data_IF_427870905004
#
_entry.id   IF_427870905004
#
_cell.length_a   1.000
_cell.length_b   1.000
_cell.length_c   1.000
_cell.angle_alpha   90.00
_cell.angle_beta   90.00
_cell.angle_gamma   90.00
#
_symmetry.space_group_name_H-M   'P 1'
#
loop_
_entity.id
_entity.type
_entity.pdbx_description
1 polymer ?
#
# COMPACT_ATOMS: atom_id res chain seq x y z
N UNK A 1 -23.19 14.27 9.61
CA UNK A 1 -22.97 12.94 8.84
C UNK A 1 -21.67 13.18 9.10
N UNK A 2 -20.81 14.17 8.40
CA UNK A 2 -19.20 14.23 8.11
C UNK A 2 -18.66 14.42 9.40
N UNK A 3 -19.35 15.30 10.31
CA UNK A 3 -18.27 15.45 11.36
C UNK A 3 -18.28 14.47 12.26
N UNK A 4 -19.64 13.74 12.49
CA UNK A 4 -19.33 12.59 13.47
C UNK A 4 -18.32 11.63 12.53
N UNK A 5 -18.82 11.28 11.49
CA UNK A 5 -17.51 10.44 10.69
C UNK A 5 -16.07 10.22 11.16
N UNK A 6 -15.62 11.70 11.05
CA UNK A 6 -15.11 11.98 11.44
C UNK A 6 -14.24 11.83 13.22
N UNK A 7 -14.99 12.00 13.54
CA UNK A 7 -14.91 11.86 15.51
C UNK A 7 -15.08 10.11 15.54
N UNK A 8 -16.09 9.36 15.02
CA UNK A 8 -15.76 8.21 15.31
C UNK A 8 -14.74 7.53 14.64
N UNK A 9 -14.09 7.75 12.98
CA UNK A 9 -12.84 7.48 12.59
C UNK A 9 -11.70 8.00 13.68
N UNK A 10 -11.48 8.92 14.15
CA UNK A 10 -10.51 9.34 15.29
C UNK A 10 -10.42 9.04 16.72
N UNK A 11 -11.72 8.51 16.67
CA UNK A 11 -11.81 7.98 18.65
C UNK A 11 -11.90 6.17 18.72
N UNK A 12 -12.49 5.78 17.42
CA UNK A 12 -12.13 4.13 17.60
C UNK A 12 -11.24 3.53 18.37
N UNK A 13 -11.08 2.68 19.42
CA UNK A 13 -10.23 2.21 19.95
C UNK A 13 -10.46 0.04 19.31
N UNK A 14 -9.11 -0.25 18.72
CA UNK A 14 -9.72 -1.92 19.06
C UNK A 14 -8.63 -1.67 19.76
N UNK A 15 -8.58 -3.40 20.38
CA UNK A 15 -7.85 -4.70 20.97
C UNK A 15 -7.89 -5.75 20.33
N UNK A 16 -6.59 -6.84 19.99
CA UNK A 16 -6.88 -7.91 19.56
C UNK A 16 -7.94 -8.52 20.74
N UNK A 17 -8.77 -9.57 20.54
CA UNK A 17 -9.48 -9.99 20.75
C UNK A 17 -8.72 -11.54 21.08
N UNK A 18 -9.23 -12.41 21.98
CA UNK A 18 -8.36 -13.98 22.32
C UNK A 18 -8.35 -14.58 21.36
N UNK A 19 -7.66 -15.49 20.60
CA UNK A 19 -8.41 -16.23 19.54
C UNK A 19 -9.89 -17.16 19.71
N UNK A 20 -10.48 -16.91 19.06
CA UNK A 20 -12.02 -17.40 18.65
C UNK A 20 -11.25 -19.44 18.22
N UNK A 21 -11.46 -19.75 19.11
CA UNK A 21 -10.94 -21.47 18.59
C UNK A 21 -11.69 -22.08 17.10
N UNK A 22 -12.40 -21.30 16.47
CA UNK A 22 -13.20 -21.04 15.33
C UNK A 22 -12.91 -21.01 13.97
N UNK A 23 -11.99 -19.79 14.11
CA UNK A 23 -11.58 -18.71 12.97
C UNK A 23 -10.06 -19.23 13.00
N UNK A 24 -9.71 -19.86 11.38
CA UNK A 24 -8.33 -19.62 10.83
C UNK A 24 -7.12 -19.21 11.47
N UNK A 25 -6.11 -19.50 11.40
CA UNK A 25 -5.01 -19.16 11.91
C UNK A 25 -4.20 -17.79 11.41
N UNK A 26 -4.63 -17.70 10.15
CA UNK A 26 -4.40 -16.73 9.45
C UNK A 26 -5.25 -15.27 9.39
N UNK A 27 -6.46 -15.85 10.58
CA UNK A 27 -7.65 -14.19 10.76
C UNK A 27 -6.95 -13.94 12.45
N UNK A 28 -6.70 -12.18 12.14
CA UNK A 28 -6.75 -11.84 13.42
C UNK A 28 -8.21 -10.72 13.34
N UNK A 29 -8.44 -11.09 14.58
CA UNK A 29 -10.01 -10.73 15.31
C UNK A 29 -9.55 -9.00 15.99
N UNK A 30 -10.03 -8.11 16.10
CA UNK A 30 -9.65 -6.86 16.49
C UNK A 30 -11.43 -6.38 17.44
N UNK A 31 -11.31 -6.47 18.32
CA UNK A 31 -12.82 -5.90 19.13
C UNK A 31 -12.89 -4.33 19.06
N UNK A 32 -13.45 -4.16 18.30
CA UNK A 32 -13.99 -2.56 17.95
C UNK A 32 -14.64 -1.79 19.22
N UNK A 33 -14.39 -0.27 19.57
CA UNK A 33 -15.77 0.30 20.24
C UNK A 33 -15.16 2.21 19.91
N UNK A 34 -16.41 2.85 20.11
CA UNK A 34 -16.21 4.15 20.18
C UNK A 34 -17.26 4.21 21.22
N UNK A 35 -16.91 5.33 22.17
CA UNK A 35 -18.26 5.92 23.27
C UNK A 35 -17.84 7.54 23.05
N UNK A 36 -19.30 8.06 22.65
CA UNK A 36 -19.48 9.55 22.88
C UNK A 36 -20.18 9.79 23.87
N UNK A 37 -20.13 10.97 23.85
CA UNK A 37 -21.14 11.81 25.18
C UNK A 37 -21.07 11.00 26.50
N UNK A 38 -21.92 11.91 27.51
CA UNK A 38 -21.90 11.79 29.04
C UNK A 38 -23.71 11.06 29.36
N UNK A 39 -24.11 10.44 30.43
CA UNK A 39 -25.15 10.55 30.94
C UNK A 39 -26.22 9.97 29.52
N UNK A 40 -27.53 10.18 29.63
CA UNK A 40 -28.84 9.60 28.18
C UNK A 40 -27.86 10.46 27.51
N UNK A 41 -26.94 10.84 26.84
CA UNK A 41 -26.98 11.20 25.52
C UNK A 41 -25.30 10.24 25.11
N UNK A 42 -25.14 9.12 25.56
CA UNK A 42 -24.36 8.26 25.44
C UNK A 42 -24.15 7.50 24.50
N UNK A 43 -23.95 7.15 23.24
CA UNK A 43 -23.26 6.58 22.46
C UNK A 43 -22.51 5.96 22.06
N UNK A 44 -22.55 4.72 22.52
CA UNK A 44 -21.75 2.81 22.12
C UNK A 44 -21.51 2.66 21.11
N UNK A 45 -20.77 2.56 20.58
CA UNK A 45 -20.87 1.71 19.08
C UNK A 45 -19.53 0.30 19.57
N UNK A 46 -20.27 -1.11 18.99
CA UNK A 46 -19.55 -1.79 19.21
C UNK A 46 -19.14 -2.94 17.77
N UNK A 47 -18.19 -3.54 17.59
CA UNK A 47 -17.90 -4.10 16.45
C UNK A 47 -16.46 -4.90 16.42
N UNK A 48 -16.36 -5.92 15.32
CA UNK A 48 -15.28 -6.95 15.30
C UNK A 48 -14.58 -6.58 13.90
N UNK A 49 -13.45 -6.37 13.61
CA UNK A 49 -12.88 -6.41 12.37
C UNK A 49 -12.39 -7.56 12.44
N UNK A 50 -11.63 -8.35 11.02
CA UNK A 50 -11.62 -9.42 10.81
C UNK A 50 -10.70 -9.07 10.01
N UNK A 51 -9.45 -9.38 10.44
CA UNK A 51 -8.19 -9.13 9.69
C UNK A 51 -7.59 -10.90 8.89
N UNK A 52 -8.14 -11.17 7.30
CA UNK A 52 -7.78 -11.91 7.24
C UNK A 52 -6.07 -11.90 6.25
N UNK A 53 -5.19 -12.39 6.56
CA UNK A 53 -4.53 -12.22 6.29
C UNK A 53 -3.85 -13.31 5.44
N UNK A 54 -3.41 -12.89 4.31
CA UNK A 54 -2.87 -13.74 2.62
C UNK A 54 -1.80 -13.56 2.53
N UNK A 55 -0.90 -15.03 2.84
CA UNK A 55 0.31 -15.25 2.99
C UNK A 55 0.49 -15.80 1.23
N UNK A 56 -0.34 -16.89 0.84
CA UNK A 56 -0.52 -17.40 -0.12
C UNK A 56 -1.37 -17.30 -0.79
N UNK A 57 -1.66 -17.48 -2.27
CA UNK A 57 -3.28 -17.21 -3.01
C UNK A 57 -4.26 -18.41 -2.65
N UNK A 58 -4.30 -19.03 -0.77
CA UNK A 58 -5.52 -19.64 -0.95
C UNK A 58 -6.82 -19.10 -0.19
N UNK A 59 -7.52 -19.46 -1.69
CA UNK A 59 -9.33 -18.83 -1.45
C UNK A 59 -9.63 -19.37 -0.90
N UNK A 60 -9.50 -20.58 0.10
CA UNK A 60 -10.46 -21.50 0.77
C UNK A 60 -10.65 -20.56 2.04
N UNK A 61 -9.40 -19.87 2.86
CA UNK A 61 -9.43 -19.00 4.15
C UNK A 61 -10.30 -17.65 4.13
N UNK A 62 -10.09 -17.39 2.72
CA UNK A 62 -11.04 -15.74 2.53
C UNK A 62 -12.29 -16.07 2.34
N UNK A 63 -13.01 -17.09 1.75
CA UNK A 63 -14.45 -17.30 1.54
C UNK A 63 -15.35 -17.83 2.56
N UNK A 64 -14.28 -18.68 3.32
CA UNK A 64 -15.10 -19.22 4.78
C UNK A 64 -15.75 -18.50 5.78
N UNK A 65 -14.34 -17.29 6.02
CA UNK A 65 -14.60 -15.79 6.79
C UNK A 65 -15.80 -15.29 6.16
N UNK A 66 -15.89 -14.72 5.26
CA UNK A 66 -16.58 -14.16 4.89
C UNK A 66 -18.39 -14.70 4.83
N UNK A 67 -18.38 -15.67 4.69
CA UNK A 67 -19.59 -16.50 4.55
C UNK A 67 -19.88 -17.16 5.83
N UNK A 68 -18.94 -16.69 6.97
CA UNK A 68 -19.89 -17.23 8.31
C UNK A 68 -19.63 -15.76 9.21
N UNK A 69 -18.65 -14.83 9.03
CA UNK A 69 -19.16 -13.77 9.42
C UNK A 69 -20.48 -12.87 9.11
N UNK A 70 -20.66 -12.81 8.06
CA UNK A 70 -21.52 -12.18 7.00
C UNK A 70 -21.88 -10.47 7.22
N UNK A 71 -20.52 -10.42 6.73
CA UNK A 71 -20.08 -8.78 7.43
C UNK A 71 -20.67 -7.78 6.73
N UNK A 72 -20.76 -6.86 7.31
CA UNK A 72 -21.36 -4.74 7.03
C UNK A 72 -20.64 -4.43 5.85
N UNK A 73 -19.24 -4.65 5.89
CA UNK A 73 -18.25 -4.42 4.95
C UNK A 73 -17.10 -5.42 4.58
N UNK A 74 -16.67 -5.53 3.35
CA UNK A 74 -15.54 -6.09 3.09
C UNK A 74 -14.07 -4.78 2.65
N UNK A 75 -13.02 -5.33 3.12
CA UNK A 75 -12.16 -4.15 2.20
C UNK A 75 -11.16 -4.74 1.74
N UNK A 76 -10.37 -5.09 1.12
CA UNK A 76 -9.28 -5.23 0.38
C UNK A 76 -8.31 -4.80 -0.14
N UNK A 77 -6.88 -5.06 0.04
CA UNK A 77 -5.86 -4.32 0.10
C UNK A 77 -5.79 -3.94 -1.43
N UNK A 78 -6.16 -3.60 -2.30
CA UNK A 78 -6.40 -2.99 -3.40
C UNK A 78 -6.99 -1.69 -3.67
N UNK A 79 -5.96 -0.74 -4.42
CA UNK A 79 -6.30 1.14 -5.02
C UNK A 79 -7.02 0.79 -6.39
N UNK A 80 -7.68 2.13 -6.27
CA UNK A 80 -8.73 2.65 -7.21
C UNK A 80 -8.14 2.46 -8.13
N UNK A 81 -6.86 2.39 -8.90
CA UNK A 81 -6.44 2.54 -9.57
C UNK A 81 -5.78 0.76 -10.38
N UNK A 82 -6.72 0.17 -9.16
CA UNK A 82 -6.19 -1.61 -9.88
C UNK A 82 -7.83 -2.39 -9.65
N UNK A 83 -8.63 -1.32 -9.27
CA UNK A 83 -9.56 -1.98 -9.23
C UNK A 83 -10.41 -3.10 -10.58
N UNK A 84 -9.85 -3.16 -11.97
CA UNK A 84 -9.69 -3.54 -12.63
C UNK A 84 -9.44 -5.42 -12.72
N UNK A 85 -8.62 -5.38 -11.55
CA UNK A 85 -8.29 -6.99 -11.25
C UNK A 85 -9.35 -7.35 -10.52
N UNK A 86 -10.54 -6.74 -9.63
CA UNK A 86 -11.51 -8.00 -9.42
C UNK A 86 -12.35 -8.20 -10.87
N UNK A 87 -12.59 -7.65 -12.12
CA UNK A 87 -13.99 -7.72 -13.34
C UNK A 87 -12.46 -8.82 -14.41
N UNK A 88 -11.16 -8.48 -14.30
CA UNK A 88 -11.21 -9.60 -15.31
C UNK A 88 -10.36 -10.78 -14.68
N UNK A 89 -10.34 -11.81 -16.18
CA UNK A 89 -10.41 -12.98 -16.17
C UNK A 89 -8.56 -13.35 -16.00
N UNK A 90 -8.57 -14.43 -15.05
CA UNK A 90 -6.79 -14.58 -14.30
C UNK A 90 -6.18 -14.72 -15.27
N UNK A 91 -6.64 -15.60 -16.79
CA UNK A 91 -6.01 -16.07 -17.99
C UNK A 91 -5.50 -14.44 -18.55
N UNK A 92 -6.47 -13.51 -18.58
CA UNK A 92 -6.46 -12.40 -19.26
C UNK A 92 -5.03 -11.44 -18.41
N UNK A 93 -5.53 -11.00 -16.78
CA UNK A 93 -4.55 -10.27 -16.38
C UNK A 93 -3.20 -11.01 -16.50
N UNK A 94 -2.85 -12.38 -16.24
CA UNK A 94 -1.61 -12.91 -16.59
C UNK A 94 -0.57 -12.83 -17.96
N UNK A 95 -1.52 -13.26 -19.16
CA UNK A 95 -1.04 -12.57 -20.48
C UNK A 95 -0.83 -10.89 -20.05
N UNK A 96 -1.55 -10.36 -19.58
CA UNK A 96 -0.57 -8.84 -19.62
C UNK A 96 -0.20 -8.60 -18.67
N UNK A 97 0.31 -9.40 -17.58
CA UNK A 97 1.30 -9.02 -17.26
C UNK A 97 2.69 -10.08 -17.42
N UNK A 98 2.41 -10.93 -18.05
CA UNK A 98 3.48 -11.46 -18.90
C UNK A 98 3.98 -10.85 -20.25
N UNK A 99 2.99 -9.53 -21.01
CA UNK A 99 2.98 -9.17 -22.38
C UNK A 99 4.29 -8.08 -21.74
N UNK A 100 5.27 -8.47 -22.69
CA UNK A 100 6.15 -7.29 -22.75
C UNK A 100 5.88 -5.77 -23.08
N UNK A 101 6.66 -5.21 -22.45
CA UNK A 101 6.12 -3.59 -22.51
C UNK A 101 6.47 -3.06 -23.34
N UNK A 102 5.64 -2.20 -24.37
CA UNK A 102 6.16 -1.60 -25.80
C UNK A 102 7.15 -1.00 -25.25
N UNK A 103 8.25 -0.71 -26.39
CA UNK A 103 9.14 0.48 -25.86
C UNK A 103 8.72 1.92 -26.21
N UNK A 104 7.73 2.21 -26.84
CA UNK A 104 7.31 3.91 -26.58
C UNK A 104 6.35 3.47 -24.85
N UNK A 105 6.13 2.53 -24.50
CA UNK A 105 5.50 2.85 -23.40
C UNK A 105 6.56 3.15 -22.76
N UNK A 106 7.79 1.88 -22.57
CA UNK A 106 8.91 1.96 -21.41
C UNK A 106 9.50 3.77 -21.75
N UNK A 107 9.81 3.93 -22.84
CA UNK A 107 10.23 5.63 -23.43
C UNK A 107 9.37 6.87 -22.70
N UNK A 108 7.77 6.19 -22.40
CA UNK A 108 7.39 7.18 -22.04
C UNK A 108 6.80 7.47 -20.66
N UNK A 109 7.17 6.43 -19.87
CA UNK A 109 7.33 6.20 -18.26
C UNK A 109 8.82 6.54 -17.91
N UNK A 110 9.91 6.73 -18.50
CA UNK A 110 11.13 6.90 -18.34
C UNK A 110 10.84 8.80 -18.28
N UNK A 111 10.78 9.13 -18.99
CA UNK A 111 10.34 10.60 -20.07
C UNK A 111 9.62 11.23 -18.46
N UNK A 112 8.30 10.51 -18.51
CA UNK A 112 7.82 11.01 -17.30
C UNK A 112 7.67 11.13 -15.97
N UNK A 113 8.28 10.05 -15.62
CA UNK A 113 8.71 9.91 -13.97
C UNK A 113 10.24 9.21 -13.42
N UNK A 114 10.68 9.84 -14.71
CA UNK A 114 12.31 9.43 -14.44
C UNK A 114 12.41 8.00 -14.12
N UNK A 115 13.71 7.57 -14.22
CA UNK A 115 14.89 6.37 -14.32
C UNK A 115 14.58 5.64 -13.43
N UNK A 116 14.46 5.70 -12.10
CA UNK A 116 14.62 5.23 -10.72
C UNK A 116 13.15 4.90 -10.65
N UNK A 117 12.31 5.39 -10.78
CA UNK A 117 10.64 5.06 -10.65
C UNK A 117 10.20 4.07 -11.58
N UNK A 118 10.66 4.55 -13.13
CA UNK A 118 10.10 3.67 -14.27
C UNK A 118 10.94 1.98 -13.60
N UNK A 119 12.53 1.87 -13.63
CA UNK A 119 12.92 1.03 -13.39
C UNK A 119 12.54 -0.02 -12.14
N UNK A 120 12.02 1.30 -11.24
CA UNK A 120 11.07 0.33 -10.00
C UNK A 120 9.71 -0.50 -10.18
N UNK A 121 8.93 0.38 -11.31
CA UNK A 121 7.70 -0.31 -11.90
C UNK A 121 8.03 -1.28 -12.48
N UNK A 122 9.06 -1.46 -13.32
CA UNK A 122 9.45 -2.53 -14.21
C UNK A 122 10.01 -4.12 -13.43
N UNK A 123 10.69 -3.87 -12.45
CA UNK A 123 10.86 -4.58 -11.47
C UNK A 123 9.68 -5.22 -10.82
N UNK A 124 8.97 -4.12 -10.36
CA UNK A 124 7.83 -4.82 -9.51
C UNK A 124 6.42 -5.71 -9.94
N UNK A 125 6.73 -5.02 -11.74
CA UNK A 125 5.90 -5.82 -12.83
C UNK A 125 6.46 -7.34 -12.92
N UNK A 126 8.24 -7.61 -13.25
CA UNK A 126 8.96 -9.01 -12.79
C UNK A 126 8.44 -9.63 -11.65
N UNK A 127 8.44 -9.26 -10.76
CA UNK A 127 8.77 -9.99 -9.82
C UNK A 127 6.98 -10.58 -9.27
N UNK A 128 6.15 -9.37 -9.95
CA UNK A 128 4.54 -10.13 -10.01
C UNK A 128 4.56 -11.22 -10.67
N UNK A 129 4.84 -11.33 -12.15
CA UNK A 129 4.80 -12.21 -12.85
C UNK A 129 5.51 -13.39 -12.43
N UNK A 130 6.67 -13.34 -11.93
CA UNK A 130 7.77 -14.31 -11.37
C UNK A 130 6.64 -15.01 -10.20
N UNK A 131 6.29 -14.12 -9.34
CA UNK A 131 5.03 -14.85 -8.44
C UNK A 131 4.26 -15.56 -8.84
N UNK A 132 3.27 -15.03 -9.91
CA UNK A 132 1.98 -15.90 -10.89
C UNK A 132 2.57 -16.97 -11.58
N UNK A 133 3.96 -16.68 -12.33
CA UNK A 133 4.02 -18.25 -12.36
C UNK A 133 4.17 -19.39 -11.79
N UNK A 134 5.16 -18.88 -10.73
CA UNK A 134 5.74 -20.00 -9.91
C UNK A 134 4.38 -20.85 -9.25
N UNK A 135 3.46 -19.71 -8.78
CA UNK A 135 2.45 -19.88 -7.16
C UNK A 135 1.48 -20.53 -8.06
N UNK A 136 1.15 -20.81 -9.68
CA UNK A 136 0.09 -21.00 -10.61
C UNK A 136 -1.00 -20.72 -10.58
N UNK A 137 -1.19 -18.89 -9.91
CA UNK A 137 -2.32 -17.81 -9.31
C UNK A 137 -1.56 -16.43 -9.42
N UNK A 138 -2.54 -15.74 -10.56
CA UNK A 138 -2.58 -14.10 -10.27
C UNK A 138 -2.47 -13.42 -9.01
N UNK A 139 -1.07 -12.49 -8.72
CA UNK A 139 -1.11 -11.83 -7.67
C UNK A 139 -2.26 -10.84 -7.32
N UNK A 140 -3.69 -11.01 -6.02
CA UNK A 140 -4.83 -10.32 -6.12
C UNK A 140 -6.25 -11.06 -6.54
N UNK A 141 -5.54 -12.53 -6.92
CA UNK A 141 -6.91 -13.58 -7.72
C UNK A 141 -7.66 -13.30 -5.86
N UNK A 142 -7.08 -12.80 -4.49
CA UNK A 142 -7.69 -13.57 -3.18
C UNK A 142 -8.55 -12.27 -3.18
N UNK A 143 -8.15 -11.12 -3.83
CA UNK A 143 -9.27 -9.92 -3.83
C UNK A 143 -10.61 -10.17 -4.55
N UNK A 144 -9.94 -10.58 -5.80
CA UNK A 144 -11.10 -10.98 -6.28
C UNK A 144 -12.02 -11.98 -6.07
N UNK A 145 -11.74 -12.96 -5.28
CA UNK A 145 -12.52 -13.72 -4.40
C UNK A 145 -13.27 -13.51 -3.34
N UNK A 146 -12.59 -12.20 -2.38
CA UNK A 146 -13.10 -11.55 -1.56
C UNK A 146 -14.33 -10.79 -2.16
N UNK A 147 -14.11 -9.67 -3.41
CA UNK A 147 -15.67 -9.25 -4.05
C UNK A 147 -16.31 -10.18 -4.02
N UNK A 148 -16.34 -10.91 -4.61
CA UNK A 148 -17.18 -12.45 -5.30
C UNK A 148 -18.00 -12.95 -4.30
N UNK A 149 -16.95 -13.03 -3.12
CA UNK A 149 -17.77 -13.27 -2.04
C UNK A 149 -18.68 -12.43 -0.88
N UNK A 150 -18.22 -10.86 -1.02
CA UNK A 150 -18.94 -9.75 -0.71
C UNK A 150 -20.10 -9.62 -0.93
N UNK A 151 -20.11 -10.03 -2.38
CA UNK A 151 -21.63 -9.72 -3.53
C UNK A 151 -22.27 -10.62 -3.26
N UNK A 152 -22.35 -11.71 -2.94
CA UNK A 152 -23.22 -12.80 -2.06
C UNK A 152 -23.53 -12.57 -1.07
N UNK A 153 -23.42 -11.41 0.16
CA UNK A 153 -23.85 -10.73 1.64
C UNK A 153 -24.82 -10.07 0.96
N UNK A 154 -25.76 -9.98 1.77
CA UNK A 154 -26.83 -8.88 1.31
C UNK A 154 -26.42 -7.41 2.60
N UNK A 155 -26.48 -6.50 1.70
CA UNK A 155 -26.39 -4.70 2.24
C UNK A 155 -24.50 -4.57 2.68
N UNK A 156 -23.80 -5.58 1.74
CA UNK A 156 -22.63 -5.52 2.30
C UNK A 156 -21.99 -4.51 1.43
N UNK A 157 -21.09 -3.36 2.10
CA UNK A 157 -20.44 -2.69 1.13
C UNK A 157 -19.06 -3.18 0.97
N UNK A 158 -18.22 -2.72 0.30
CA UNK A 158 -16.96 -3.43 -0.68
C UNK A 158 -16.15 -1.90 -0.61
N UNK A 159 -14.62 -2.15 -0.30
CA UNK A 159 -13.89 -1.24 0.12
C UNK A 159 -12.55 -1.27 -0.61
N UNK A 160 -11.97 -0.40 -1.70
CA UNK A 160 -11.05 -0.63 -1.74
C UNK A 160 -10.06 0.54 -1.04
N UNK A 161 -9.05 -0.60 -0.33
CA UNK A 161 -8.40 0.04 0.94
C UNK A 161 -6.89 0.35 0.96
N UNK A 162 -6.24 0.35 -0.52
CA UNK A 162 -4.90 0.80 -0.57
C UNK A 162 -4.63 2.16 -1.21
N UNK A 163 -3.79 2.22 -0.90
CA UNK A 163 -3.13 3.83 -1.07
C UNK A 163 -2.24 3.40 -3.02
N UNK A 164 -3.09 4.48 -3.96
CA UNK A 164 -2.47 4.37 -5.60
C UNK A 164 -0.99 4.01 -5.39
N UNK A 165 -0.37 2.72 -5.89
CA UNK A 165 1.01 2.57 -6.02
C UNK A 165 1.93 3.41 -6.16
N UNK A 166 1.52 4.21 -7.55
CA UNK A 166 2.27 5.17 -7.72
C UNK A 166 2.61 6.51 -7.01
N UNK A 167 1.47 6.87 -6.25
CA UNK A 167 1.95 7.47 -5.09
C UNK A 167 2.95 7.09 -3.63
N UNK A 168 2.62 5.71 -3.50
CA UNK A 168 3.58 4.98 -2.82
C UNK A 168 4.77 4.96 -3.65
N UNK A 169 5.44 4.73 -4.59
CA UNK A 169 6.52 4.43 -5.02
C UNK A 169 7.36 6.06 -5.66
N UNK A 170 6.28 6.51 -5.51
CA UNK A 170 6.79 8.27 -5.98
C UNK A 170 7.23 8.45 -4.45
N UNK A 171 6.70 8.58 -3.27
CA UNK A 171 7.06 9.37 -1.80
C UNK A 171 7.91 7.94 -1.58
N UNK A 172 8.10 6.73 -1.97
CA UNK A 172 9.49 5.90 -1.64
C UNK A 172 10.77 6.46 -1.90
N UNK A 173 10.62 6.79 -3.60
CA UNK A 173 11.49 7.78 -4.05
C UNK A 173 12.40 8.92 -3.64
N UNK A 174 10.95 9.72 -3.12
CA UNK A 174 11.10 11.05 -2.62
C UNK A 174 11.78 10.79 -1.30
N UNK A 175 11.76 9.98 -0.64
CA UNK A 175 12.20 10.13 0.81
C UNK A 175 13.75 9.53 0.35
N UNK A 176 14.50 9.27 -0.34
CA UNK A 176 15.69 8.64 -0.83
C UNK A 176 16.65 10.30 -0.76
N UNK A 177 18.02 10.15 -0.53
CA UNK A 177 18.90 11.13 -0.67
C UNK A 177 19.46 10.34 -2.21
N UNK A 178 20.29 11.57 -2.95
CA UNK A 178 20.81 11.11 -3.86
C UNK A 178 21.89 9.84 -3.94
N UNK A 179 22.70 9.71 -2.44
CA UNK A 179 23.42 8.90 -2.88
C UNK A 179 22.55 7.36 -2.63
N UNK A 180 21.69 7.50 -1.67
CA UNK A 180 21.03 6.24 -1.93
C UNK A 180 19.90 5.62 -3.21
N UNK A 181 19.79 6.99 -4.12
CA UNK A 181 19.12 7.15 -4.84
C UNK A 181 20.27 6.47 -6.01
N UNK A 182 21.16 6.66 -6.21
CA UNK A 182 22.26 6.22 -7.22
C UNK A 182 22.64 4.41 -6.69
N UNK A 183 22.74 4.15 -4.97
CA UNK A 183 23.07 2.72 -4.77
C UNK A 183 21.64 1.73 -5.21
N UNK A 184 20.11 2.49 -4.90
CA UNK A 184 19.28 1.96 -5.50
C UNK A 184 18.78 1.35 -7.10
N UNK A 185 19.45 2.43 -7.80
CA UNK A 185 19.45 2.56 -9.52
C UNK A 185 20.80 0.98 -9.67
N UNK A 186 22.27 1.02 -9.32
CA UNK A 186 23.21 0.25 -9.21
C UNK A 186 22.31 -1.17 -9.11
N UNK A 187 22.40 -0.96 -7.94
CA UNK A 187 20.86 -2.55 -6.96
C UNK A 187 19.92 -2.98 -8.57
N UNK A 188 19.27 -2.32 -8.74
CA UNK A 188 18.24 -2.50 -9.96
C UNK A 188 18.63 -3.42 -11.07
N UNK A 189 19.79 -1.93 -11.56
CA UNK A 189 20.19 -2.86 -12.97
C UNK A 189 21.03 -3.96 -12.40
N UNK A 190 21.70 -4.16 -11.75
CA UNK A 190 22.37 -5.20 -11.28
C UNK A 190 21.21 -6.43 -11.31
N UNK A 191 19.79 -6.32 -10.90
CA UNK A 191 19.02 -7.42 -10.54
C UNK A 191 17.96 -7.77 -11.78
N UNK A 192 18.79 -7.29 -13.00
CA UNK A 192 17.72 -6.89 -14.28
C UNK A 192 18.83 -7.69 -15.46
N UNK A 193 20.15 -7.30 -15.11
CA UNK A 193 21.28 -7.97 -15.82
C UNK A 193 21.64 -8.82 -15.32
N UNK A 194 21.52 -9.70 -14.24
CA UNK A 194 21.71 -10.85 -13.45
C UNK A 194 20.48 -11.12 -14.22
N UNK A 195 20.22 -12.56 -14.93
CA UNK A 195 19.36 -12.90 -15.22
C UNK A 195 18.13 -13.02 -14.39
N UNK A 196 17.31 -13.41 -13.72
CA UNK A 196 16.35 -13.89 -12.87
C UNK A 196 15.81 -15.03 -13.04
N UNK A 197 17.20 -15.71 -13.05
CA UNK A 197 17.41 -16.88 -12.79
C UNK A 197 17.28 -17.42 -11.30
N UNK A 198 16.31 -18.47 -11.39
CA UNK A 198 15.90 -19.48 -10.32
C UNK A 198 16.26 -19.58 -9.00
N UNK A 199 17.17 -18.70 -8.51
CA UNK A 199 17.68 -19.26 -6.65
C UNK A 199 16.67 -17.52 -6.30
N UNK A 200 16.75 -16.42 -6.58
CA UNK A 200 14.97 -15.77 -6.09
C UNK A 200 13.86 -16.24 -6.11
N UNK A 201 13.65 -17.12 -7.06
CA UNK A 201 12.32 -17.42 -7.71
C UNK A 201 12.33 -19.22 -6.94
N UNK A 202 13.12 -19.76 -6.83
CA UNK A 202 12.54 -21.59 -5.71
C UNK A 202 12.10 -20.92 -4.41
N UNK A 203 12.67 -19.28 -3.56
CA UNK A 203 12.49 -18.95 -2.24
C UNK A 203 11.41 -18.49 -2.40
N UNK A 204 10.37 -18.13 -2.63
CA UNK A 204 9.66 -17.23 -2.87
C UNK A 204 8.03 -18.14 -2.13
N UNK A 205 8.48 -19.72 -2.11
CA UNK A 205 7.49 -20.48 -1.66
C UNK A 205 7.16 -20.95 -0.14
N UNK A 206 7.95 -19.99 0.63
CA UNK A 206 8.13 -19.91 2.19
C UNK A 206 7.89 -18.55 2.85
N UNK A 207 6.83 -18.49 3.22
CA UNK A 207 6.95 -17.38 4.23
C UNK A 207 8.02 -16.78 4.64
N UNK A 208 9.20 -17.70 5.17
CA UNK A 208 10.38 -16.91 5.86
C UNK A 208 10.91 -16.00 4.85
N UNK A 209 11.12 -16.25 3.78
CA UNK A 209 11.65 -15.30 2.20
C UNK A 209 11.23 -14.27 1.77
N UNK A 210 9.53 -13.94 2.18
CA UNK A 210 9.32 -12.51 1.79
C UNK A 210 9.33 -11.69 3.03
N UNK A 211 9.42 -12.25 3.86
CA UNK A 211 10.48 -11.36 5.49
C UNK A 211 11.44 -11.30 5.66
N UNK A 212 12.44 -12.15 4.39
CA UNK A 212 13.84 -12.26 4.70
C UNK A 212 14.06 -10.92 3.34
N UNK A 213 13.50 -10.67 2.86
CA UNK A 213 13.10 -9.64 1.70
C UNK A 213 12.52 -8.02 2.01
N UNK A 214 11.67 -8.36 3.11
CA UNK A 214 11.72 -7.38 4.04
C UNK A 214 12.66 -6.93 5.11
N UNK A 215 13.45 -7.92 5.55
CA UNK A 215 14.31 -7.34 6.63
C UNK A 215 15.40 -6.68 5.59
N UNK A 216 15.75 -7.26 4.56
CA UNK A 216 16.75 -7.01 3.48
C UNK A 216 16.32 -5.49 3.17
N UNK A 217 15.30 -5.31 2.89
CA UNK A 217 15.02 -3.55 2.36
C UNK A 217 14.95 -2.90 3.86
N UNK A 218 14.97 -3.39 4.75
CA UNK A 218 14.55 -2.84 6.00
C UNK A 218 15.92 -1.88 6.23
N UNK A 219 16.68 -3.21 6.38
CA UNK A 219 18.26 -2.77 6.58
C UNK A 219 18.97 -2.08 5.54
N UNK A 220 19.50 -2.57 4.57
CA UNK A 220 19.82 -1.68 3.15
C UNK A 220 18.92 -0.65 2.98
N UNK A 221 17.66 -0.03 3.01
CA UNK A 221 16.98 1.01 2.13
C UNK A 221 16.04 1.13 3.54
N UNK A 222 15.86 1.59 4.60
CA UNK A 222 15.44 1.82 5.81
C UNK A 222 14.30 2.88 5.36
N UNK A 223 14.89 3.72 4.71
CA UNK A 223 13.52 4.96 4.35
C UNK A 223 12.39 4.22 3.37
N UNK A 224 12.95 3.48 2.25
CA UNK A 224 12.08 2.46 1.78
C UNK A 224 11.21 1.49 2.16
N UNK A 225 11.71 0.96 3.40
CA UNK A 225 10.91 0.14 4.42
C UNK A 225 9.68 1.20 4.61
N UNK A 226 9.95 2.45 6.01
CA UNK A 226 9.08 3.04 5.90
C UNK A 226 7.95 3.42 5.55
N UNK A 227 8.52 3.77 3.78
CA UNK A 227 6.98 4.42 2.97
C UNK A 227 6.67 3.21 2.54
N UNK A 228 6.66 2.03 2.13
CA UNK A 228 6.63 0.27 1.47
C UNK A 228 5.68 -0.17 2.75
N UNK A 229 5.92 -0.58 3.94
CA UNK A 229 5.85 -1.06 4.42
C UNK A 229 4.47 -0.54 6.03
N UNK A 230 5.31 0.57 6.89
CA UNK A 230 4.67 1.44 7.80
C UNK A 230 3.96 2.39 7.28
N UNK A 231 4.17 3.51 6.70
CA UNK A 231 3.05 4.12 5.49
C UNK A 231 2.13 3.73 5.18
N UNK A 232 2.14 2.26 4.85
CA UNK A 232 0.75 1.34 4.11
C UNK A 232 0.07 0.76 4.92
N UNK A 233 0.42 0.28 6.00
CA UNK A 233 -0.25 -0.21 7.00
C UNK A 233 -0.85 0.75 8.08
N UNK A 234 -0.07 2.09 8.14
CA UNK A 234 -1.20 3.35 8.89
C UNK A 234 -2.30 3.56 8.07
N UNK A 235 -2.14 3.75 6.21
CA UNK A 235 -2.56 3.80 5.51
C UNK A 235 -3.84 2.70 5.41
N UNK A 236 -3.53 1.27 5.41
CA UNK A 236 -4.62 0.33 5.66
C UNK A 236 -5.56 0.38 6.87
N UNK A 237 -5.03 0.60 8.21
CA UNK A 237 -5.26 0.67 9.16
C UNK A 237 -6.20 2.25 8.97
N UNK A 238 -6.12 3.18 8.96
CA UNK A 238 -7.03 4.30 8.62
C UNK A 238 -8.13 4.00 8.04
N UNK A 239 -7.80 3.15 6.75
CA UNK A 239 -9.06 2.77 5.51
C UNK A 239 -9.90 1.96 6.52
N UNK A 240 -9.73 1.06 7.16
CA UNK A 240 -10.53 0.14 7.87
C UNK A 240 -11.94 1.16 8.81
N UNK A 241 -10.93 2.03 10.24
CA UNK A 241 -11.67 2.69 10.89
C UNK A 241 -12.93 3.74 9.95
N UNK A 242 -12.29 4.06 8.73
CA UNK A 242 -12.99 4.65 7.92
C UNK A 242 -14.56 3.81 7.47
N UNK A 243 -14.04 2.62 7.01
CA UNK A 243 -15.00 1.65 6.56
C UNK A 243 -16.10 1.19 8.07
N UNK A 244 -15.54 1.69 9.34
CA UNK A 244 -16.14 1.11 10.24
C UNK A 244 -17.23 2.39 10.56
N UNK A 245 -16.81 3.78 10.95
CA UNK A 245 -17.51 4.24 10.46
C UNK A 245 -18.48 4.64 9.58
N UNK A 246 -18.78 4.50 8.26
CA UNK A 246 -19.32 4.46 7.30
C UNK A 246 -20.75 3.34 7.81
N UNK A 247 -19.92 2.25 8.19
CA UNK A 247 -21.32 1.05 8.67
C UNK A 247 -22.61 1.75 9.83
N UNK A 248 -21.62 2.32 10.42
CA UNK A 248 -22.09 2.64 11.82
C UNK A 248 -23.22 3.76 11.18
N UNK A 249 -23.00 4.59 10.21
CA UNK A 249 -23.61 6.01 10.08
C UNK A 249 -24.78 5.33 9.22
N UNK A 250 -25.01 4.23 8.56
CA UNK A 250 -25.89 3.52 7.81
C UNK A 250 -26.71 2.99 8.89
N UNK A 251 -26.19 2.12 9.45
CA UNK A 251 -26.67 1.29 10.29
C UNK A 251 -27.94 2.21 11.11
N UNK A 252 -27.03 3.29 11.53
CA UNK A 252 -28.06 4.21 12.81
C UNK A 252 -29.21 4.66 11.65
N UNK A 253 -29.02 5.10 10.39
CA UNK A 253 -29.93 5.63 9.25
C UNK A 253 -30.74 4.42 9.58
N UNK A 254 -30.49 2.92 9.42
CA UNK A 254 -31.68 1.87 9.62
C UNK A 254 -32.16 1.81 10.58
N UNK A 255 -32.11 2.41 11.71
CA UNK A 255 -32.77 2.00 13.36
C UNK A 255 -32.39 0.95 13.58
N UNK A 256 -30.88 0.35 12.85
CA UNK A 256 -30.02 -1.06 13.04
C UNK A 256 -29.20 -1.29 14.63
N UNK A 257 -29.52 -1.96 15.43
CA UNK A 257 -29.04 -2.16 16.83
C UNK A 257 -27.69 -3.26 16.56
N UNK A 258 -27.50 -3.57 15.87
CA UNK A 258 -26.11 -4.66 15.49
C UNK A 258 -24.78 -4.60 15.63
N UNK A 259 -23.76 -5.27 16.49
CA UNK A 259 -22.50 -5.10 16.13
C UNK A 259 -21.81 -4.94 14.54
N UNK A 260 -21.17 -3.76 14.57
CA UNK A 260 -20.80 -3.88 13.35
C UNK A 260 -19.46 -5.11 13.05
N UNK A 261 -19.28 -5.41 11.56
CA UNK A 261 -18.48 -6.84 11.78
C UNK A 261 -18.09 -6.69 10.37
N UNK A 262 -16.62 -6.04 9.85
CA UNK A 262 -15.85 -5.37 8.69
C UNK A 262 -14.67 -6.95 8.66
N UNK A 263 -14.53 -7.20 7.34
CA UNK A 263 -13.26 -8.27 7.08
C UNK A 263 -12.07 -7.57 6.12
N UNK A 264 -11.31 -7.58 6.69
CA UNK A 264 -10.16 -7.00 5.77
C UNK A 264 -9.42 -7.89 5.34
N UNK A 265 -9.72 -8.14 4.04
CA UNK A 265 -8.25 -9.29 3.24
C UNK A 265 -7.29 -8.11 3.07
N UNK A 266 -5.87 -8.87 3.50
CA UNK A 266 -4.86 -8.03 3.26
C UNK A 266 -3.17 -8.97 3.46
N UNK A 267 -2.61 -8.60 2.73
CA UNK A 267 -0.86 -9.31 2.71
C UNK A 267 -0.49 -9.78 4.24
N UNK A 268 -0.22 -10.80 4.23
CA UNK A 268 0.10 -11.64 5.83
C UNK A 268 1.33 -10.41 6.36
N UNK A 269 1.56 -10.08 5.39
CA UNK A 269 3.19 -9.13 6.29
C UNK A 269 2.51 -8.03 6.21
N UNK A 270 1.58 -7.06 5.84
CA UNK A 270 0.86 -5.98 6.27
C UNK A 270 -0.06 -5.97 8.08
N UNK A 271 -0.42 -7.20 8.34
CA UNK A 271 -0.84 -7.35 9.27
C UNK A 271 -0.93 -6.82 10.73
N UNK A 272 0.53 -7.37 11.62
CA UNK A 272 0.97 -7.20 12.39
C UNK A 272 0.93 -5.77 12.35
N UNK A 273 1.72 -5.33 11.59
CA UNK A 273 1.64 -3.41 11.13
C UNK A 273 0.37 -2.29 11.24
N UNK A 274 -0.78 -3.30 10.78
CA UNK A 274 -2.36 -2.77 10.93
C UNK A 274 -2.63 -2.69 12.33
N UNK A 275 -2.56 -3.81 12.90
CA UNK A 275 -2.63 -3.91 14.16
C UNK A 275 -1.95 -2.84 15.12
N UNK A 276 -0.77 -2.88 14.96
CA UNK A 276 0.52 -2.15 15.83
C UNK A 276 -0.17 -0.66 15.30
N UNK A 277 -0.66 -0.23 14.61
CA UNK A 277 -1.05 1.03 14.33
C UNK A 277 -2.32 1.20 14.21
N UNK A 278 -3.37 0.81 14.54
CA UNK A 278 -4.60 0.62 14.23
C UNK A 278 -5.17 1.83 15.29
N UNK A 279 -4.32 2.12 16.52
CA UNK A 279 -5.05 3.09 17.54
C UNK A 279 -4.02 4.47 17.21
N UNK A 280 -3.24 4.44 16.37
CA UNK A 280 -2.35 5.66 16.66
C UNK A 280 -3.22 6.75 15.69
N UNK A 281 -3.24 8.12 15.87
CA UNK A 281 -3.64 9.26 14.85
C UNK A 281 -2.91 9.23 13.96
N UNK A 282 -3.42 8.87 12.50
CA UNK A 282 -2.80 8.76 11.19
C UNK A 282 -3.31 9.86 10.55
N UNK A 283 -2.08 10.82 9.88
CA UNK A 283 -2.84 11.67 8.93
C UNK A 283 -2.73 11.27 7.46
N UNK A 284 -3.67 10.94 7.25
CA UNK A 284 -3.79 10.37 6.00
C UNK A 284 -3.36 11.41 4.72
N UNK A 285 -4.02 12.80 4.71
CA UNK A 285 -3.68 13.76 3.66
C UNK A 285 -2.01 13.81 3.36
N UNK A 286 -1.03 13.43 4.19
CA UNK A 286 0.15 13.39 4.34
C UNK A 286 0.41 12.20 3.76
N UNK A 287 -0.29 10.90 4.05
CA UNK A 287 0.09 10.04 3.25
C UNK A 287 -0.15 9.84 1.56
N UNK A 288 -1.33 10.75 1.42
CA UNK A 288 -1.72 10.77 0.26
C UNK A 288 -0.76 11.71 -1.32
N UNK A 289 0.00 12.63 -0.29
CA UNK A 289 0.75 13.78 -0.76
C UNK A 289 2.40 13.17 -0.80
N UNK A 290 2.69 13.35 -2.11
CA UNK A 290 4.47 13.59 -2.31
C UNK A 290 5.60 14.12 -1.77
N UNK A 291 5.88 13.58 -0.52
CA UNK A 291 6.92 15.00 -0.15
C UNK A 291 7.92 15.44 -0.99
N UNK A 292 8.16 16.79 -0.88
CA UNK A 292 8.58 17.71 -2.14
C UNK A 292 9.82 17.38 -1.59
N UNK A 293 11.35 17.45 -2.42
CA UNK A 293 12.66 17.13 -2.34
C UNK A 293 12.81 18.84 -1.37
N UNK A 294 13.82 18.19 -0.07
CA UNK A 294 14.15 19.42 0.26
C UNK A 294 14.84 19.95 -1.01
N UNK A 295 15.02 21.43 -0.42
CA UNK A 295 15.40 23.02 -1.10
C UNK A 295 16.79 21.96 -2.13
N UNK A 296 16.46 22.56 -3.11
CA UNK A 296 17.78 22.03 -4.18
C UNK A 296 19.07 23.23 -4.80
N UNK A 297 19.46 22.78 -3.51
CA UNK A 297 21.25 23.26 -3.23
C UNK A 297 22.03 23.12 -4.29
N UNK A 298 22.28 22.10 -4.89
CA UNK A 298 23.06 21.88 -5.96
C UNK A 298 22.62 23.03 -7.07
N UNK A 299 21.36 23.21 -7.25
CA UNK A 299 20.93 24.09 -8.64
C UNK A 299 21.29 25.37 -8.29
N UNK A 300 21.14 26.35 -7.19
CA UNK A 300 21.65 27.33 -6.38
C UNK A 300 23.27 27.75 -6.38
N UNK A 301 24.02 26.58 -6.15
CA UNK A 301 25.63 26.53 -6.41
C UNK A 301 25.62 26.39 -7.95
N UNK A 302 24.77 25.39 -8.35
CA UNK A 302 25.35 25.63 -10.17
C UNK A 302 25.06 26.73 -10.89
N UNK A 303 23.43 27.35 -10.10
CA UNK A 303 23.84 28.72 -10.92
C UNK A 303 24.64 29.68 -10.53
N UNK A 304 25.18 29.86 -8.88
CA UNK A 304 26.28 30.70 -8.73
C UNK A 304 27.15 30.32 -9.31
N UNK A 305 27.79 28.99 -9.21
CA UNK A 305 29.33 28.81 -10.31
C UNK A 305 29.40 29.37 -11.75
N UNK A 306 28.04 29.22 -12.55
CA UNK A 306 27.78 29.74 -14.15
C UNK A 306 27.57 31.26 -13.69
N UNK A 307 26.90 31.89 -12.79
CA UNK A 307 27.04 33.15 -12.54
C UNK A 307 28.54 33.80 -12.47
N UNK A 308 29.72 33.07 -11.49
CA UNK A 308 30.83 33.32 -10.80
C UNK A 308 32.11 33.05 -12.45
N UNK A 309 31.47 32.09 -13.52
CA UNK A 309 32.31 31.45 -14.61
C UNK A 309 32.24 32.76 -15.68
N UNK A 310 30.89 33.05 -15.98
CA UNK A 310 30.54 34.61 -16.49
C UNK A 310 30.84 35.65 -15.84
N UNK A 311 30.95 36.36 -14.66
CA UNK A 311 32.02 37.09 -14.29
C UNK A 311 33.24 37.16 -14.52
N UNK A 312 33.78 36.44 -14.19
CA UNK A 312 35.50 35.77 -14.57
C UNK A 312 35.77 35.55 -15.96
N UNK A 313 34.60 35.43 -16.94
CA UNK A 313 35.08 35.86 -18.30
C UNK A 313 34.90 37.13 -18.93
N UNK A 314 34.13 37.67 -18.45
CA UNK A 314 33.57 39.16 -18.57
C UNK A 314 34.73 40.11 -18.13
N UNK A 315 35.51 40.07 -17.04
CA UNK A 315 36.23 40.50 -16.49
C UNK A 315 38.21 40.20 -17.02
N UNK A 316 38.11 38.89 -16.96
CA UNK A 316 39.06 38.55 -18.32
C UNK A 316 39.11 39.08 -19.44
N UNK A 317 37.91 39.23 -20.23
CA UNK A 317 37.73 39.65 -21.58
C UNK A 317 37.78 41.70 -21.23
N UNK A 318 37.08 41.71 -20.35
CA UNK A 318 37.57 43.55 -20.15
C UNK A 318 39.16 43.68 -20.31
N UNK A 319 39.88 42.86 -19.51
CA UNK A 319 40.74 43.21 -19.02
C UNK A 319 41.83 43.17 -20.37
N UNK A 320 41.64 42.45 -21.40
CA UNK A 320 42.50 42.24 -22.62
C UNK A 320 41.94 43.19 -23.70
N UNK A 321 41.60 44.07 -23.45
CA UNK A 321 40.89 45.00 -24.12
C UNK A 321 40.54 46.43 -24.07
N UNK A 322 40.64 46.67 -22.78
CA UNK A 322 40.77 47.75 -22.07
C UNK A 322 41.94 48.00 -21.98
N UNK A 323 43.20 47.50 -21.36
CA UNK A 323 44.38 47.98 -21.09
C UNK A 323 45.35 47.25 -22.33
#
# INVERSE_FOLDING_TARGET
>A
MLEMRNEIERNLRAHVADDDEVLPKTVSKLSCSYTSGEGEDEVSVEGNIYLVGTAHFSKASQCDVIRKVHPHAVMVELCEKRDFLLHFEEEVLLRELQAPDSFKNIKKLFKENGVVFALMMILFKAISGSMARQLGTFPGSEFRVAFQEAAKVDNCLFYLGDRDISITFHRAIAMLNIYQKMKLLICMVKSVNADIKSEVMEEFKDTDVLDKVILDITEYFPLLAEVLIKERDQYLAHQLRSAFADCWLIQKEQEKDEPIKIVGVVGIAHVKGIIATFNNNINIKELKRIPKPKRDWIKIVLKFVLYGLVSYGTYRFMRRYLW
#
